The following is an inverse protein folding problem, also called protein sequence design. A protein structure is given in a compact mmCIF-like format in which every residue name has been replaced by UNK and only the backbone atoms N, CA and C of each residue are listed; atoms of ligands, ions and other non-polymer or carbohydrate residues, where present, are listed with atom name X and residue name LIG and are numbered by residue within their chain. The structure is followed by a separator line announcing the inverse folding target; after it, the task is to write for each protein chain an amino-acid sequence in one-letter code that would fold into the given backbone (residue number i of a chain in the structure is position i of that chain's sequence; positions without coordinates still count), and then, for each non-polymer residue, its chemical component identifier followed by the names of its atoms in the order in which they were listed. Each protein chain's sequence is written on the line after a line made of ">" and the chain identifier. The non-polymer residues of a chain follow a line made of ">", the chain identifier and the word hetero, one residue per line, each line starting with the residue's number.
data_IF_864459476622
#
_entry.id   IF_864459476622
#
_cell.length_a   1.000
_cell.length_b   1.000
_cell.length_c   1.000
_cell.angle_alpha   90.00
_cell.angle_beta   90.00
_cell.angle_gamma   90.00
#
_symmetry.space_group_name_H-M   'P 1'
#
loop_
_entity.id
_entity.type
_entity.pdbx_description
1 polymer ?
#
# COMPACT_ATOMS: atom_id res chain seq x y z
N UNK A 1 29.24 19.14 -27.81
CA UNK A 1 27.23 19.63 -27.79
C UNK A 1 26.71 18.24 -28.25
N UNK A 2 26.88 17.45 -26.90
CA UNK A 2 26.07 16.60 -26.96
C UNK A 2 24.68 16.57 -26.32
N UNK A 3 23.88 16.00 -27.60
CA UNK A 3 22.08 16.13 -27.39
C UNK A 3 21.87 15.30 -26.47
N UNK A 4 21.21 14.96 -25.44
CA UNK A 4 20.98 14.46 -24.42
C UNK A 4 19.45 13.87 -24.99
N UNK A 5 19.74 12.66 -25.09
CA UNK A 5 18.68 11.84 -25.57
C UNK A 5 16.87 12.10 -24.69
N UNK A 6 16.25 12.53 -25.38
CA UNK A 6 14.93 12.40 -25.36
C UNK A 6 14.19 10.91 -24.81
N UNK A 7 14.23 10.22 -23.88
CA UNK A 7 13.54 9.06 -22.92
C UNK A 7 12.07 9.87 -23.08
N UNK A 8 10.88 8.21 -23.55
CA UNK A 8 9.54 8.64 -23.55
C UNK A 8 9.63 9.17 -21.90
N UNK A 9 8.81 10.57 -21.92
CA UNK A 9 8.30 11.15 -21.31
C UNK A 9 6.87 9.94 -20.51
N UNK A 10 7.13 9.28 -19.84
CA UNK A 10 6.17 8.60 -19.18
C UNK A 10 5.30 9.01 -18.37
N UNK A 11 3.88 9.68 -18.88
CA UNK A 11 3.24 10.41 -18.05
C UNK A 11 2.78 9.77 -16.59
N UNK A 12 3.55 10.26 -15.90
CA UNK A 12 3.23 9.52 -14.46
C UNK A 12 1.63 9.78 -14.15
N UNK A 13 1.31 8.68 -13.61
CA UNK A 13 0.01 8.72 -13.44
C UNK A 13 -0.22 9.51 -12.03
N UNK A 14 -1.38 10.50 -12.04
CA UNK A 14 -1.60 11.45 -11.31
C UNK A 14 -1.53 10.66 -9.64
N UNK A 15 -1.16 11.18 -8.98
CA UNK A 15 -1.18 10.10 -7.42
C UNK A 15 -2.49 10.72 -7.60
N UNK A 16 -2.62 9.48 -6.62
CA UNK A 16 -4.20 9.17 -5.79
C UNK A 16 -4.54 10.89 -4.73
N UNK A 17 -5.45 11.60 -5.62
CA UNK A 17 -5.53 12.93 -5.11
C UNK A 17 -6.16 12.78 -3.91
N UNK A 18 -5.29 12.61 -3.06
CA UNK A 18 -6.22 12.98 -1.06
C UNK A 18 -7.24 13.62 -1.07
N UNK A 19 -8.04 13.97 -1.68
CA UNK A 19 -9.10 14.65 -1.73
C UNK A 19 -10.01 14.14 -0.23
N UNK A 20 -9.32 13.06 0.32
CA UNK A 20 -10.16 12.36 1.23
C UNK A 20 -9.12 12.05 2.10
N UNK A 21 -8.44 12.38 3.66
CA UNK A 21 -7.77 11.45 4.18
C UNK A 21 -9.11 10.84 4.99
N UNK A 22 -8.94 9.26 5.46
CA UNK A 22 -9.83 8.91 5.43
C UNK A 22 -10.46 9.44 6.95
N UNK A 23 -11.27 9.43 7.29
CA UNK A 23 -11.57 10.41 8.91
C UNK A 23 -11.20 8.90 10.13
N UNK A 24 -11.08 8.26 10.47
CA UNK A 24 -10.14 7.21 10.50
C UNK A 24 -8.75 7.59 10.57
N UNK A 25 -8.38 7.83 9.87
CA UNK A 25 -6.41 8.54 9.31
C UNK A 25 -6.80 9.95 9.97
N UNK A 26 -7.68 10.83 9.78
CA UNK A 26 -7.51 12.09 10.69
C UNK A 26 -7.38 12.15 11.95
N UNK A 27 -8.18 11.31 12.60
CA UNK A 27 -8.38 11.24 14.08
C UNK A 27 -7.91 10.55 14.73
N UNK A 28 -6.89 9.41 13.90
CA UNK A 28 -5.47 8.77 14.12
C UNK A 28 -4.69 9.56 15.05
N UNK A 29 -4.63 9.81 16.53
CA UNK A 29 -3.89 10.33 17.48
C UNK A 29 -1.93 9.47 17.35
N UNK A 30 -1.66 9.10 15.96
CA UNK A 30 -0.62 8.38 16.05
C UNK A 30 0.14 7.29 15.60
N UNK A 31 -0.35 7.65 13.97
CA UNK A 31 0.01 6.29 12.61
C UNK A 31 0.20 4.91 13.44
N UNK A 32 -0.89 4.97 13.67
CA UNK A 32 -0.89 3.00 14.39
C UNK A 32 -0.80 1.83 13.42
N UNK A 33 -0.94 2.55 12.59
CA UNK A 33 -0.87 1.48 10.95
C UNK A 33 0.38 1.86 10.46
N UNK A 34 1.64 2.29 10.84
CA UNK A 34 3.10 3.17 10.76
C UNK A 34 4.04 1.99 11.68
N UNK A 35 3.04 1.59 13.15
CA UNK A 35 3.87 1.14 13.90
C UNK A 35 4.00 1.69 14.74
N UNK A 36 3.30 2.85 15.44
CA UNK A 36 3.84 3.82 16.75
C UNK A 36 3.32 2.98 18.20
N UNK A 37 4.38 2.38 17.90
CA UNK A 37 4.08 1.14 18.98
C UNK A 37 3.73 1.60 20.55
N UNK A 38 4.30 2.52 20.55
CA UNK A 38 4.03 3.71 22.15
C UNK A 38 2.16 3.74 22.37
N UNK A 39 1.84 3.53 20.95
CA UNK A 39 0.32 3.75 20.89
C UNK A 39 -0.57 2.50 20.53
N UNK A 40 0.26 1.50 20.72
CA UNK A 40 -0.55 0.03 19.99
C UNK A 40 -0.89 -0.54 19.15
N UNK A 41 -0.08 0.69 17.89
CA UNK A 41 0.23 -0.01 16.42
C UNK A 41 0.74 -1.15 16.52
N UNK A 42 0.23 -1.80 15.19
CA UNK A 42 0.84 -2.62 14.44
C UNK A 42 2.39 -2.38 13.24
N UNK A 43 2.84 -3.18 13.40
CA UNK A 43 4.01 -2.92 12.13
C UNK A 43 3.44 -3.91 10.71
N UNK A 44 2.98 -3.70 10.23
CA UNK A 44 3.02 -4.16 8.73
C UNK A 44 3.83 -3.66 7.57
N UNK A 45 4.66 -4.03 7.16
CA UNK A 45 5.69 -3.21 6.05
C UNK A 45 4.99 -3.25 4.64
N UNK A 46 4.42 -1.91 4.40
CA UNK A 46 3.67 -1.64 3.13
C UNK A 46 4.59 -2.57 1.87
N UNK A 47 3.34 -3.10 1.06
CA UNK A 47 4.39 -3.21 -0.14
C UNK A 47 4.08 -1.98 -1.05
N UNK A 48 5.45 -1.95 -1.97
CA UNK A 48 5.42 -1.07 -2.86
C UNK A 48 5.46 -1.78 -4.33
N UNK A 49 4.69 -1.01 -4.70
CA UNK A 49 4.37 -0.91 -6.22
C UNK A 49 6.41 -0.40 -7.38
N UNK A 50 6.37 -0.89 -8.44
CA UNK A 50 7.55 0.03 -9.41
C UNK A 50 6.79 1.38 -8.91
N UNK A 51 6.03 2.06 -9.04
CA UNK A 51 5.35 3.39 -8.99
C UNK A 51 5.81 4.47 -7.82
N UNK A 52 5.24 3.17 -6.85
CA UNK A 52 5.86 4.02 -5.35
C UNK A 52 7.04 3.83 -5.49
N UNK A 53 7.98 2.92 -5.82
CA UNK A 53 9.28 3.14 -5.75
C UNK A 53 9.75 4.06 -6.35
N UNK A 54 9.46 4.81 -7.54
CA UNK A 54 9.75 6.36 -8.88
C UNK A 54 9.23 7.33 -8.28
N UNK A 55 8.12 7.63 -7.18
CA UNK A 55 7.59 8.62 -6.56
C UNK A 55 8.41 8.81 -5.36
N UNK A 56 8.60 7.68 -4.43
CA UNK A 56 9.26 8.05 -3.03
C UNK A 56 10.57 8.53 -3.82
N UNK A 57 11.60 7.42 -5.07
CA UNK A 57 12.68 8.26 -4.71
C UNK A 57 13.00 9.51 -5.49
N UNK A 58 12.01 9.74 -6.19
CA UNK A 58 12.31 11.41 -6.89
C UNK A 58 11.81 12.25 -5.74
N UNK A 59 10.78 12.40 -4.98
CA UNK A 59 10.26 12.87 -3.65
C UNK A 59 11.65 13.35 -2.21
N UNK A 60 12.10 11.99 -2.20
CA UNK A 60 13.19 12.10 -1.50
C UNK A 60 14.70 12.29 -1.70
N UNK A 61 15.27 11.77 -2.97
CA UNK A 61 16.54 11.50 -3.41
C UNK A 61 16.77 10.18 -2.98
N UNK A 62 16.48 9.45 -2.00
CA UNK A 62 17.28 8.06 -1.57
C UNK A 62 16.51 7.35 -2.63
N UNK A 63 18.08 6.20 -2.48
CA UNK A 63 18.18 5.09 -3.07
C UNK A 63 16.90 4.01 -2.51
N UNK A 64 16.24 3.22 -3.76
CA UNK A 64 15.36 2.38 -2.75
C UNK A 64 15.61 1.62 -1.86
N UNK A 65 17.07 1.27 -1.52
CA UNK A 65 17.15 0.00 -0.78
C UNK A 65 17.94 0.84 0.75
N UNK A 66 17.44 2.19 0.52
CA UNK A 66 17.43 2.56 1.91
C UNK A 66 16.28 2.57 2.82
N UNK A 67 15.34 2.69 2.31
CA UNK A 67 14.16 2.44 2.60
C UNK A 67 13.20 1.55 2.35
N UNK A 68 13.58 0.70 1.22
CA UNK A 68 13.15 -0.76 1.50
C UNK A 68 13.70 -2.09 1.25
N UNK A 69 13.08 -2.73 1.17
CA UNK A 69 13.25 -4.51 1.10
C UNK A 69 12.80 -5.29 0.32
N UNK A 70 13.74 -6.30 -0.53
CA UNK A 70 13.31 -7.21 -1.55
C UNK A 70 13.50 -8.33 -1.02
N UNK A 71 11.99 -9.26 -1.49
CA UNK A 71 11.64 -10.65 -0.83
C UNK A 71 10.69 -11.08 -2.14
N UNK A 72 11.45 -12.47 -2.51
CA UNK A 72 10.97 -13.30 -3.38
C UNK A 72 9.64 -13.85 -3.30
N UNK A 73 8.37 -13.31 -3.87
CA UNK A 73 7.19 -14.05 -3.73
C UNK A 73 6.92 -15.51 -4.44
N UNK A 74 6.76 -16.43 -3.06
CA UNK A 74 6.65 -17.53 -3.22
C UNK A 74 5.64 -18.35 -4.27
N UNK A 75 4.68 -17.57 -4.66
CA UNK A 75 3.71 -17.74 -5.41
C UNK A 75 3.86 -17.54 -7.02
N UNK A 76 4.59 -16.18 -7.16
CA UNK A 76 4.86 -15.85 -8.80
C UNK A 76 6.53 -16.18 -9.02
N UNK A 77 7.31 -16.04 -8.65
CA UNK A 77 8.68 -16.62 -8.24
C UNK A 77 9.31 -14.94 -8.23
N UNK A 78 8.25 -13.94 -8.26
CA UNK A 78 8.60 -12.16 -8.70
C UNK A 78 9.69 -11.86 -7.20
N UNK A 79 9.83 -11.12 -7.60
CA UNK A 79 10.97 -9.79 -6.82
C UNK A 79 10.27 -8.90 -6.21
N UNK A 80 9.51 -8.40 -5.02
CA UNK A 80 8.94 -7.72 -4.89
C UNK A 80 9.35 -7.09 -3.67
N UNK A 81 8.80 -5.44 -3.59
CA UNK A 81 9.19 -4.88 -2.59
C UNK A 81 8.52 -4.76 -1.28
N UNK A 82 9.16 -4.27 -0.07
CA UNK A 82 8.45 -3.84 1.13
C UNK A 82 8.90 -2.66 1.41
N UNK A 83 8.41 -1.73 2.02
CA UNK A 83 9.24 -0.90 2.95
C UNK A 83 9.74 -0.86 4.50
N UNK A 84 10.71 -1.08 4.52
CA UNK A 84 11.32 -0.90 6.12
C UNK A 84 10.42 -0.97 6.88
N UNK A 85 10.42 -1.74 7.67
CA UNK A 85 9.54 -1.50 9.43
C UNK A 85 10.78 -2.08 10.43
N UNK A 86 10.81 -1.56 11.68
CA UNK A 86 11.41 -1.55 12.88
C UNK A 86 10.42 -1.75 14.17
N UNK A 87 10.57 -3.19 14.63
CA UNK A 87 10.22 -3.43 15.76
C UNK A 87 10.08 -1.92 16.80
N UNK A 88 11.74 -1.11 16.58
CA UNK A 88 11.09 -0.29 18.06
C UNK A 88 10.62 0.76 17.25
N UNK A 89 10.94 1.42 16.19
CA UNK A 89 10.88 2.65 15.37
C UNK A 89 9.55 2.88 14.32
N UNK A 90 9.27 1.73 13.77
CA UNK A 90 8.05 1.26 13.22
C UNK A 90 8.53 1.40 11.99
N UNK A 91 7.88 2.07 10.67
CA UNK A 91 7.72 2.63 9.40
C UNK A 91 9.05 3.70 9.32
N UNK A 92 9.94 3.08 8.04
CA UNK A 92 11.03 4.27 8.02
C UNK A 92 10.95 5.59 7.70
N UNK A 93 9.57 5.92 7.40
CA UNK A 93 9.30 7.62 6.71
C UNK A 93 8.49 7.88 8.50
N UNK A 94 8.57 7.11 9.66
CA UNK A 94 7.44 7.61 10.36
C UNK A 94 8.43 8.53 11.30
N UNK A 95 8.11 9.75 11.29
CA UNK A 95 9.11 10.76 12.14
C UNK A 95 8.09 11.52 13.25
N UNK A 96 8.54 11.26 14.54
CA UNK A 96 7.61 12.02 15.38
C UNK A 96 5.95 11.94 15.33
N UNK A 97 5.46 10.36 15.12
CA UNK A 97 4.08 10.19 14.75
C UNK A 97 3.81 10.77 14.00
N UNK A 98 4.64 10.81 12.67
CA UNK A 98 4.15 11.44 11.29
C UNK A 98 4.93 11.17 10.49
N UNK A 99 3.65 10.81 9.37
CA UNK A 99 4.55 10.42 8.24
C UNK A 99 5.12 11.29 7.19
N UNK A 100 6.72 11.03 7.20
CA UNK A 100 7.39 12.11 6.60
C UNK A 100 7.40 12.24 4.66
N UNK A 101 6.61 11.27 4.69
CA UNK A 101 6.46 11.51 3.21
C UNK A 101 4.42 11.03 2.97
N UNK A 102 4.13 11.99 3.90
CA UNK A 102 2.31 11.57 3.44
C UNK A 102 1.62 11.93 2.28
N UNK A 103 1.89 12.90 1.63
CA UNK A 103 1.52 13.04 0.08
C UNK A 103 2.38 11.98 -0.78
N UNK A 104 3.10 11.06 -0.42
CA UNK A 104 3.64 10.30 -1.38
C UNK A 104 3.63 9.22 -0.83
N UNK A 105 2.77 9.03 -0.06
CA UNK A 105 2.67 7.43 0.51
C UNK A 105 2.17 6.38 -0.56
N UNK A 106 2.62 4.99 -0.14
CA UNK A 106 2.85 3.99 -1.05
C UNK A 106 1.08 3.92 -1.31
N UNK A 107 0.56 3.22 -2.80
CA UNK A 107 -0.69 2.71 -2.63
C UNK A 107 -1.43 1.73 -1.79
N UNK A 108 -0.20 0.96 -1.27
CA UNK A 108 -1.52 -0.20 0.11
C UNK A 108 -1.42 1.07 1.20
N UNK A 109 -0.15 2.06 1.78
CA UNK A 109 -0.78 2.85 2.37
C UNK A 109 -1.92 3.50 2.42
N UNK A 110 -2.50 3.95 1.16
CA UNK A 110 -3.25 4.76 0.91
C UNK A 110 -4.83 3.66 1.02
N UNK A 111 -4.71 2.17 0.94
CA UNK A 111 -5.86 1.70 0.71
C UNK A 111 -5.93 1.05 2.32
N UNK A 112 -5.26 1.30 2.92
CA UNK A 112 -5.44 0.77 4.53
C UNK A 112 -6.90 0.62 5.03
N UNK A 113 -7.44 0.23 5.62
CA UNK A 113 -7.59 -1.20 6.06
C UNK A 113 -8.44 -2.03 4.71
N UNK A 114 -8.56 -1.48 3.87
CA UNK A 114 -8.76 -2.11 2.59
C UNK A 114 -7.56 -2.51 2.04
N UNK A 115 -7.87 -3.85 1.42
CA UNK A 115 -6.28 -4.78 0.98
C UNK A 115 -7.09 -5.19 -0.09
N UNK A 116 -6.22 -5.94 -1.14
CA UNK A 116 -6.71 -7.01 -1.98
C UNK A 116 -5.88 -8.43 -1.71
N UNK A 117 -6.70 -9.61 -1.33
CA UNK A 117 -5.91 -10.84 -1.45
C UNK A 117 -7.04 -11.86 -2.44
N UNK A 118 -5.68 -12.67 -2.44
CA UNK A 118 -6.32 -14.05 -3.39
C UNK A 118 -7.28 -15.07 -2.16
N UNK A 119 -8.26 -15.06 -2.58
CA UNK A 119 -9.18 -15.39 -1.85
C UNK A 119 -10.10 -16.95 -2.49
N UNK A 120 -9.91 -18.35 -2.14
CA UNK A 120 -10.36 -19.48 -2.96
C UNK A 120 -10.05 -19.09 -4.56
N UNK A 121 -8.77 -18.80 -4.74
CA UNK A 121 -8.22 -18.56 -6.30
C UNK A 121 -8.85 -17.19 -6.84
N UNK A 122 -9.64 -16.36 -6.50
CA UNK A 122 -10.18 -15.17 -6.65
C UNK A 122 -9.65 -13.79 -6.76
N UNK A 123 -9.24 -12.77 -6.60
CA UNK A 123 -9.47 -12.01 -6.25
C UNK A 123 -10.17 -11.12 -5.72
N UNK A 124 -10.05 -10.86 -4.48
CA UNK A 124 -10.58 -10.31 -3.66
C UNK A 124 -10.70 -9.01 -2.89
N UNK A 125 -11.54 -8.30 -2.59
CA UNK A 125 -11.03 -7.05 -1.56
C UNK A 125 -11.97 -7.53 -0.51
N UNK A 126 -10.92 -7.39 0.63
CA UNK A 126 -10.85 -7.38 1.74
C UNK A 126 -10.91 -6.47 2.96
N UNK A 127 -11.16 -5.91 3.92
CA UNK A 127 -11.09 -4.87 4.92
C UNK A 127 -10.81 -5.81 6.38
N UNK A 128 -9.60 -5.40 6.37
CA UNK A 128 -9.17 -5.79 7.83
C UNK A 128 -9.55 -4.99 9.06
N UNK A 129 -9.89 -6.17 10.26
CA UNK A 129 -10.76 -5.69 11.24
C UNK A 129 -9.70 -5.54 12.91
N UNK A 130 -9.64 -3.86 12.68
CA UNK A 130 -8.48 -3.58 14.37
C UNK A 130 -9.21 -2.78 14.92
N UNK A 131 -8.62 -3.57 15.72
CA UNK A 131 -9.94 -2.61 16.71
C UNK A 131 -9.24 -1.03 17.25
N UNK A 132 -8.26 -0.53 16.45
CA UNK A 132 -7.81 0.92 16.25
C UNK A 132 -8.30 1.64 15.33
N UNK A 133 -9.15 1.10 14.09
CA UNK A 133 -9.26 1.62 13.34
C UNK A 133 -10.91 1.77 13.02
N UNK A 134 -11.75 2.26 13.11
CA UNK A 134 -12.82 2.40 12.98
C UNK A 134 -13.54 2.92 12.11
N UNK A 135 -13.80 2.59 11.23
CA UNK A 135 -14.42 3.20 9.69
C UNK A 135 -15.80 3.42 9.65
N UNK A 136 -15.95 4.75 9.11
CA UNK A 136 -17.20 5.37 9.19
C UNK A 136 -17.80 5.15 7.88
N UNK A 137 -19.05 5.53 7.96
CA UNK A 137 -20.09 4.77 6.28
C UNK A 137 -19.35 6.06 5.10
N UNK A 138 -18.47 7.42 5.27
CA UNK A 138 -17.94 7.87 4.74
C UNK A 138 -16.47 7.52 4.08
N UNK A 139 -15.51 6.73 5.09
CA UNK A 139 -14.85 6.22 5.12
C UNK A 139 -15.01 4.83 3.77
N UNK A 140 -16.10 4.01 3.98
CA UNK A 140 -15.97 2.79 3.54
C UNK A 140 -16.75 3.38 2.05
N UNK A 141 -16.89 4.65 1.39
CA UNK A 141 -17.40 5.64 0.45
C UNK A 141 -16.25 6.05 -0.69
N UNK A 142 -15.27 6.56 0.20
CA UNK A 142 -13.72 6.91 0.31
C UNK A 142 -13.15 5.50 -0.55
N UNK A 143 -12.81 4.26 0.09
CA UNK A 143 -12.47 3.38 -0.07
C UNK A 143 -12.92 2.53 -1.37
N UNK A 144 -13.99 2.17 -1.64
CA UNK A 144 -15.20 2.00 -2.25
C UNK A 144 -14.75 2.52 -3.76
N UNK A 145 -14.36 3.81 -4.36
CA UNK A 145 -13.72 4.67 -5.10
C UNK A 145 -12.55 4.62 -5.36
N UNK A 146 -12.09 4.11 -4.11
CA UNK A 146 -10.44 3.67 -4.17
C UNK A 146 -9.68 2.45 -4.95
N UNK A 147 -10.93 1.75 -4.97
CA UNK A 147 -10.12 -0.07 -5.57
C UNK A 147 -9.93 0.14 -7.09
N UNK A 148 -10.70 0.81 -7.90
CA UNK A 148 -10.40 1.03 -9.02
C UNK A 148 -9.16 1.55 -9.71
N UNK A 149 -8.92 2.89 -9.12
CA UNK A 149 -7.77 3.57 -8.84
C UNK A 149 -6.02 2.39 -8.25
N UNK A 150 -6.91 1.90 -7.00
CA UNK A 150 -5.87 1.23 -6.74
C UNK A 150 -5.49 -0.20 -7.57
N UNK A 151 -6.36 -0.43 -8.57
CA UNK A 151 -6.26 -1.73 -9.41
C UNK A 151 -4.97 -1.33 -10.65
N UNK A 152 -5.45 0.05 -11.04
CA UNK A 152 -4.38 0.78 -12.08
C UNK A 152 -3.70 1.11 -11.18
N UNK A 153 -3.06 1.21 -10.44
CA UNK A 153 -1.79 1.52 -9.68
C UNK A 153 -0.93 0.44 -9.60
N UNK A 154 -1.58 -0.56 -9.17
CA UNK A 154 -0.80 -2.08 -9.12
C UNK A 154 -0.92 -2.71 -10.22
N UNK A 155 -1.51 -2.69 -11.30
CA UNK A 155 -1.21 -2.40 -12.62
C UNK A 155 -0.70 -4.38 -13.13
N UNK A 156 0.76 -4.20 -13.34
CA UNK A 156 0.78 -5.79 -13.74
C UNK A 156 1.49 -6.45 -11.99
N UNK A 157 1.34 -5.88 -11.38
CA UNK A 157 1.57 -6.53 -10.11
C UNK A 157 0.74 -6.67 -9.15
N UNK A 158 -0.65 -6.72 -9.40
CA UNK A 158 -1.57 -6.48 -9.19
C UNK A 158 -1.41 -8.42 -8.38
N UNK A 159 -0.95 -9.23 -8.90
CA UNK A 159 -1.01 -10.72 -8.60
C UNK A 159 0.06 -10.94 -7.81
N UNK A 160 1.03 -10.01 -7.54
CA UNK A 160 2.33 -10.18 -6.57
C UNK A 160 1.64 -9.55 -5.06
N UNK A 161 0.74 -8.08 -5.46
CA UNK A 161 0.15 -7.66 -4.05
C UNK A 161 -0.52 -8.47 -3.43
N UNK A 162 -1.48 -9.35 -4.48
CA UNK A 162 -2.49 -9.97 -3.57
C UNK A 162 -2.30 -11.78 -2.86
N UNK A 163 -1.21 -11.78 -3.32
CA UNK A 163 -0.33 -12.94 -3.00
C UNK A 163 0.59 -13.44 -2.51
N UNK A 164 1.96 -12.21 -2.00
CA UNK A 164 2.58 -12.32 -1.63
C UNK A 164 2.20 -12.19 0.31
N UNK A 165 3.42 -13.04 0.77
CA UNK A 165 3.10 -13.17 2.38
C UNK A 165 3.81 -11.74 2.80
N UNK A 166 2.93 -11.25 3.21
CA UNK A 166 3.71 -9.71 4.30
C UNK A 166 4.30 -10.31 5.53
N UNK A 167 5.52 -10.04 5.54
CA UNK A 167 6.68 -10.38 6.68
C UNK A 167 6.64 -9.74 7.94
N UNK A 168 6.07 -10.74 9.08
CA UNK A 168 5.84 -10.71 10.07
C UNK A 168 4.35 -10.18 10.51
N UNK A 169 3.42 -10.59 9.82
CA UNK A 169 2.08 -10.29 9.43
C UNK A 169 1.48 -11.42 10.13
N UNK A 170 0.53 -11.33 11.11
CA UNK A 170 -0.07 -12.26 12.12
C UNK A 170 -1.52 -12.84 11.04
N UNK A 171 -2.02 -13.64 11.45
CA UNK A 171 -3.50 -13.89 10.79
C UNK A 171 -4.38 -12.74 11.76
N UNK A 172 -4.45 -11.98 11.13
CA UNK A 172 -5.53 -11.02 11.14
C UNK A 172 -6.48 -10.72 10.33
N UNK A 173 -8.05 -10.89 11.12
CA UNK A 173 -8.91 -10.98 10.66
C UNK A 173 -9.56 -10.25 10.00
N UNK A 174 -10.20 -10.88 8.82
CA UNK A 174 -10.93 -9.74 7.97
C UNK A 174 -12.17 -9.79 7.03
N UNK A 175 -13.13 -8.66 6.77
CA UNK A 175 -13.92 -9.56 6.00
C UNK A 175 -14.06 -9.00 4.58
N UNK A 176 -14.73 -9.67 3.60
CA UNK A 176 -15.01 -9.78 2.37
C UNK A 176 -15.42 -8.81 1.96
N UNK A 177 -15.12 -7.89 0.97
CA UNK A 177 -16.13 -6.56 0.81
C UNK A 177 -16.54 -6.53 -0.55
N UNK A 178 -15.64 -7.32 -1.61
CA UNK A 178 -16.17 -7.85 -2.96
C UNK A 178 -15.11 -8.67 -3.61
N UNK A 179 -15.50 -8.61 -4.69
CA UNK A 179 -14.54 -9.54 -5.94
C UNK A 179 -14.43 -8.11 -6.34
N UNK A 180 -13.09 -8.43 -6.84
CA UNK A 180 -11.87 -7.43 -7.93
C UNK A 180 -12.01 -7.58 -9.12
N UNK A 181 -12.09 -8.46 -9.77
CA UNK A 181 -12.23 -8.87 -11.39
C UNK A 181 -12.75 -10.41 -10.95
N UNK A 182 -14.01 -10.37 -11.74
CA UNK A 182 -14.73 -11.66 -12.99
C UNK A 182 -13.51 -12.09 -13.34
N UNK A 183 -13.47 -13.22 -12.86
CA UNK A 183 -12.32 -14.32 -14.60
C UNK A 183 -13.39 -14.08 -15.83
N UNK A 184 -12.61 -13.58 -16.85
CA UNK A 184 -13.43 -13.66 -18.01
C UNK A 184 -13.85 -14.78 -18.33
N UNK A 185 -15.09 -15.06 -18.59
CA UNK A 185 -16.15 -16.62 -19.04
C UNK A 185 -15.14 -17.00 -19.98
N UNK A 186 -14.53 -17.60 -19.96
CA UNK A 186 -13.54 -18.62 -21.63
C UNK A 186 -14.92 -19.22 -21.83
N UNK A 187 -15.88 -18.48 -22.76
CA UNK A 187 -16.70 -19.28 -23.88
C UNK A 187 -16.29 -20.21 -24.84
#
# INVERSE_FOLDING_TARGET
>A
MFAEPDGPKTALVQPFNDNGALDACRDCSGAKCCGNIKHGGTIEPPFLTSLDVAQIGQFTGLHPDVYSEIIVNPHTGNEVRFLKTTSREGCHFLNEGRCSIHAHRPTDCRLFPLDLKMVEGELTWVIYSYNHCELTERDMAILAKQKEMALAALGGETEDYATVPVPGMKNIPFKVVGQALKKPVIV
#
